data_IF_566599210361
#
_entry.id   IF_566599210361
#
_cell.length_a   1.000
_cell.length_b   1.000
_cell.length_c   1.000
_cell.angle_alpha   90.00
_cell.angle_beta   90.00
_cell.angle_gamma   90.00
#
_symmetry.space_group_name_H-M   'P 1'
#
loop_
_entity.id
_entity.type
_entity.pdbx_description
1 polymer ?
#
# COMPACT_ATOMS: atom_id res chain seq x y z
N UNK A 1 -14.79 20.79 14.67
CA UNK A 1 -14.08 19.67 14.68
C UNK A 1 -13.25 19.45 16.00
N UNK A 2 -13.96 18.19 16.64
CA UNK A 2 -13.64 17.53 17.89
C UNK A 2 -12.40 17.10 17.19
N UNK A 3 -10.78 16.88 17.55
CA UNK A 3 -10.06 16.95 18.21
C UNK A 3 -9.72 15.20 18.18
N UNK A 4 -9.93 14.23 17.53
CA UNK A 4 -10.03 12.82 18.47
C UNK A 4 -8.46 12.05 17.89
N UNK A 5 -8.30 11.24 19.07
CA UNK A 5 -7.05 9.96 18.96
C UNK A 5 -7.55 9.81 17.91
N UNK A 6 -7.28 9.18 16.83
CA UNK A 6 -7.69 8.34 15.91
C UNK A 6 -7.12 6.41 16.04
N UNK A 7 -6.11 6.38 17.43
CA UNK A 7 -5.10 5.63 17.50
C UNK A 7 -6.49 4.37 17.10
N UNK A 8 -7.14 4.33 18.26
CA UNK A 8 -8.12 2.95 18.55
C UNK A 8 -8.94 2.95 17.08
N UNK A 9 -8.97 3.64 15.93
CA UNK A 9 -10.19 3.90 15.56
C UNK A 9 -8.89 2.42 14.10
N UNK A 10 -7.70 3.08 13.89
CA UNK A 10 -6.87 2.12 13.43
C UNK A 10 -6.35 0.87 13.35
N UNK A 11 -6.41 0.75 15.04
CA UNK A 11 -6.24 -0.42 15.99
C UNK A 11 -7.81 -1.54 15.16
N UNK A 12 -8.76 -1.14 15.52
CA UNK A 12 -9.67 -1.69 14.54
C UNK A 12 -9.87 -2.23 13.48
N UNK A 13 -9.27 -1.04 12.32
CA UNK A 13 -9.19 -1.11 11.14
C UNK A 13 -7.90 -2.47 10.81
N UNK A 14 -7.07 -3.06 11.82
CA UNK A 14 -5.84 -3.59 11.93
C UNK A 14 -6.95 -5.23 11.79
N UNK A 15 -7.96 -5.47 12.93
CA UNK A 15 -8.31 -5.70 13.48
C UNK A 15 -9.35 -6.66 12.50
N UNK A 16 -10.08 -5.84 11.82
CA UNK A 16 -10.79 -5.87 10.60
C UNK A 16 -10.16 -6.32 9.87
N UNK A 17 -9.04 -6.17 9.52
CA UNK A 17 -8.14 -6.76 7.98
C UNK A 17 -7.79 -8.27 8.63
N UNK A 18 -7.85 -8.52 9.84
CA UNK A 18 -7.14 -9.97 9.47
C UNK A 18 -8.29 -10.67 9.27
N UNK A 19 -10.04 -9.92 9.14
CA UNK A 19 -10.78 -10.85 7.87
C UNK A 19 -11.10 -10.35 6.72
N UNK A 20 -10.32 -9.85 6.63
CA UNK A 20 -10.53 -9.46 5.07
C UNK A 20 -11.26 -7.87 5.28
N UNK A 21 -11.68 -7.42 5.98
CA UNK A 21 -12.80 -6.09 6.47
C UNK A 21 -12.46 -4.96 6.57
N UNK A 22 -11.32 -4.36 6.48
CA UNK A 22 -10.23 -3.39 6.76
C UNK A 22 -10.90 -1.93 5.90
N UNK A 23 -11.00 -1.91 4.48
CA UNK A 23 -11.60 -1.54 3.74
C UNK A 23 -13.28 -0.71 4.13
N UNK A 24 -14.18 -2.23 4.69
CA UNK A 24 -15.43 -1.85 5.13
C UNK A 24 -15.32 -1.10 6.70
N UNK A 25 -14.42 -1.17 7.26
CA UNK A 25 -14.36 -0.53 8.54
C UNK A 25 -13.83 1.24 8.81
N UNK A 26 -12.88 1.31 7.43
CA UNK A 26 -12.79 2.05 7.29
C UNK A 26 -13.87 3.24 6.80
N UNK A 27 -14.68 2.49 5.66
CA UNK A 27 -15.82 3.36 4.92
C UNK A 27 -16.83 3.81 6.45
N UNK A 28 -17.06 3.19 7.58
CA UNK A 28 -17.97 3.09 8.81
C UNK A 28 -17.33 4.04 9.30
N UNK A 29 -15.88 3.90 9.95
CA UNK A 29 -15.54 5.12 10.51
C UNK A 29 -15.53 6.28 9.77
N UNK A 30 -15.21 6.38 8.60
CA UNK A 30 -15.27 7.91 7.43
C UNK A 30 -17.05 8.43 7.83
N UNK A 31 -17.94 7.10 7.61
CA UNK A 31 -19.13 7.79 8.03
C UNK A 31 -19.66 8.31 9.14
N UNK A 32 -19.20 7.79 9.90
CA UNK A 32 -19.25 8.07 11.33
C UNK A 32 -18.68 9.14 11.81
N UNK A 33 -17.97 9.65 11.61
CA UNK A 33 -17.18 10.77 11.70
C UNK A 33 -17.48 12.30 10.71
N UNK A 34 -17.80 11.75 9.45
CA UNK A 34 -17.80 13.04 8.44
C UNK A 34 -19.15 13.24 8.26
N UNK A 35 -20.69 12.08 8.81
CA UNK A 35 -21.65 11.97 8.33
C UNK A 35 -22.55 12.05 9.43
N UNK A 36 -22.14 11.26 10.23
CA UNK A 36 -23.23 10.91 11.88
C UNK A 36 -22.71 11.87 12.66
N UNK A 37 -21.39 12.45 12.59
CA UNK A 37 -20.90 13.32 13.75
C UNK A 37 -20.22 12.89 15.18
N UNK A 38 -19.97 11.44 15.00
CA UNK A 38 -19.86 10.88 15.78
C UNK A 38 -18.24 11.12 16.41
N UNK A 39 -17.79 10.36 17.53
CA UNK A 39 -16.21 10.89 18.34
C UNK A 39 -16.05 9.52 18.01
N UNK A 40 -14.49 9.21 16.79
CA UNK A 40 -14.38 8.01 16.60
C UNK A 40 -12.81 7.35 17.65
N UNK A 41 -12.93 8.52 18.51
CA UNK A 41 -12.29 7.63 19.85
C UNK A 41 -13.10 7.34 20.92
N UNK A 42 -14.21 7.22 20.60
CA UNK A 42 -15.27 6.98 21.83
C UNK A 42 -15.42 5.88 21.38
N UNK A 43 -15.50 4.76 22.69
CA UNK A 43 -15.64 2.92 22.96
C UNK A 43 -16.40 2.76 22.31
N UNK A 44 -18.16 3.43 22.40
CA UNK A 44 -19.43 2.15 22.52
C UNK A 44 -18.85 2.64 20.60
N UNK A 45 -18.54 3.97 20.20
CA UNK A 45 -18.89 3.81 18.88
C UNK A 45 -17.87 2.91 18.15
N UNK A 46 -17.03 2.81 19.06
CA UNK A 46 -16.17 2.04 17.98
C UNK A 46 -16.19 -0.09 17.94
N UNK A 47 -17.27 -0.28 19.36
CA UNK A 47 -17.88 -1.48 19.61
C UNK A 47 -18.99 -1.37 18.58
N UNK A 48 -19.97 -0.46 18.39
CA UNK A 48 -20.87 -0.12 17.52
C UNK A 48 -20.51 -0.54 15.79
N UNK A 49 -19.32 0.02 15.59
CA UNK A 49 -18.49 0.03 13.99
C UNK A 49 -18.37 -2.37 13.92
N UNK A 50 -17.63 -2.28 15.32
CA UNK A 50 -17.35 -3.38 15.18
C UNK A 50 -18.76 -4.32 15.20
N UNK A 51 -19.89 -4.14 15.67
CA UNK A 51 -20.86 -5.24 15.74
C UNK A 51 -21.48 -5.09 14.54
N UNK A 52 -21.43 -3.93 13.79
CA UNK A 52 -21.86 -3.75 12.17
C UNK A 52 -21.10 -4.23 11.06
N UNK A 53 -19.99 -4.60 11.30
CA UNK A 53 -19.02 -5.46 10.32
C UNK A 53 -19.20 -6.77 10.37
N UNK A 54 -20.05 -7.13 11.59
CA UNK A 54 -20.10 -8.86 11.84
C UNK A 54 -19.01 -9.40 13.13
N UNK A 55 -17.77 -8.25 13.64
CA UNK A 55 -16.80 -8.33 14.64
C UNK A 55 -17.55 -9.53 15.85
N UNK A 56 -17.13 -10.27 16.15
CA UNK A 56 -17.19 -10.83 17.81
C UNK A 56 -16.85 -9.06 18.57
N UNK A 57 -17.46 -9.00 19.53
CA UNK A 57 -18.13 -7.72 20.61
C UNK A 57 -17.00 -7.86 21.15
N UNK A 58 -16.70 -9.06 21.80
CA UNK A 58 -15.83 -9.66 23.14
C UNK A 58 -14.44 -9.38 22.89
N UNK A 59 -14.56 -9.48 21.24
CA UNK A 59 -13.02 -9.20 21.03
C UNK A 59 -12.65 -8.09 20.52
N UNK A 60 -13.56 -7.00 19.86
CA UNK A 60 -13.42 -5.74 19.84
C UNK A 60 -13.30 -4.79 20.89
N UNK A 61 -14.07 -5.41 22.09
CA UNK A 61 -13.90 -4.80 23.72
C UNK A 61 -12.17 -5.28 24.34
N UNK A 62 -11.72 -6.01 24.05
CA UNK A 62 -10.59 -7.13 24.37
C UNK A 62 -9.45 -5.56 23.17
N UNK A 63 -9.97 -5.83 22.09
CA UNK A 63 -8.92 -5.19 21.44
C UNK A 63 -8.84 -3.67 22.15
N UNK A 64 -9.61 -2.90 22.61
CA UNK A 64 -9.88 -1.63 23.36
C UNK A 64 -8.83 -1.75 24.84
N UNK A 65 -9.41 -2.64 25.10
CA UNK A 65 -8.47 -3.24 27.11
C UNK A 65 -6.97 -3.01 26.73
N UNK A 66 -6.56 -3.61 25.64
CA UNK A 66 -4.91 -3.91 25.38
C UNK A 66 -4.56 -3.04 24.35
N UNK A 67 -3.13 -3.08 24.01
CA UNK A 67 -2.11 -2.54 23.40
C UNK A 67 -2.22 -3.13 21.95
N UNK A 68 -3.15 -4.06 21.91
CA UNK A 68 -3.06 -5.08 20.72
C UNK A 68 -2.95 -4.10 19.07
N UNK A 69 -2.16 -4.43 18.09
CA UNK A 69 -2.01 -3.77 17.08
C UNK A 69 -1.72 -2.08 17.02
N UNK A 70 -1.49 -1.95 18.21
CA UNK A 70 -0.53 -0.57 17.88
C UNK A 70 0.99 0.07 17.75
N UNK A 71 1.76 -0.83 17.89
CA UNK A 71 3.06 -1.34 17.15
C UNK A 71 2.73 -1.25 15.89
N UNK A 72 1.99 -1.46 15.16
CA UNK A 72 1.29 -2.72 13.53
C UNK A 72 0.70 -0.43 13.14
N UNK A 73 0.23 -0.27 13.61
CA UNK A 73 -0.13 1.05 13.30
C UNK A 73 0.95 2.29 13.56
N UNK A 74 2.11 2.21 14.68
CA UNK A 74 2.89 3.01 14.68
C UNK A 74 4.01 2.98 13.38
N UNK A 75 4.11 1.76 13.03
CA UNK A 75 5.37 1.23 11.90
C UNK A 75 4.21 1.46 10.96
N UNK A 76 3.12 1.52 10.65
CA UNK A 76 2.78 2.29 9.84
C UNK A 76 3.38 3.93 9.48
N UNK A 77 2.73 4.36 10.05
CA UNK A 77 3.27 6.48 10.33
C UNK A 77 4.59 6.27 10.39
N UNK A 78 5.49 5.31 11.01
CA UNK A 78 7.26 5.32 10.75
C UNK A 78 7.68 5.06 9.31
N UNK A 79 6.32 4.22 8.90
CA UNK A 79 6.85 4.33 7.11
C UNK A 79 6.45 5.25 6.13
N UNK A 80 5.35 6.14 6.60
CA UNK A 80 4.95 7.09 5.86
C UNK A 80 6.07 8.55 6.14
N UNK A 81 6.61 8.26 7.17
CA UNK A 81 7.85 9.31 7.66
C UNK A 81 8.86 8.90 7.33
N UNK A 82 8.92 7.86 6.81
CA UNK A 82 10.77 7.37 5.50
C UNK A 82 10.29 7.80 4.38
N UNK A 83 8.88 7.88 3.56
CA UNK A 83 8.44 8.63 2.74
C UNK A 83 8.65 10.13 2.53
N UNK A 84 8.41 10.69 4.10
CA UNK A 84 8.73 12.23 4.02
C UNK A 84 7.05 12.90 3.87
N UNK A 85 6.28 11.83 3.79
CA UNK A 85 4.46 12.34 4.08
C UNK A 85 4.52 13.44 5.05
N UNK A 86 4.20 14.43 4.43
CA UNK A 86 3.74 15.34 5.60
C UNK A 86 2.22 15.92 5.65
N UNK A 87 1.58 15.44 4.60
CA UNK A 87 0.16 15.85 4.19
C UNK A 87 -0.40 14.33 3.47
N UNK A 88 -1.97 14.76 3.60
CA UNK A 88 -2.97 13.86 2.92
C UNK A 88 -3.42 14.61 1.54
N UNK A 89 -3.93 14.55 0.56
CA UNK A 89 -3.45 13.17 0.00
C UNK A 89 -2.21 13.16 -0.49
N UNK A 90 -1.87 12.06 -0.19
CA UNK A 90 -0.49 11.19 -0.70
C UNK A 90 -0.46 10.08 -1.60
N UNK A 91 0.01 9.96 -2.57
CA UNK A 91 0.06 8.69 -3.77
C UNK A 91 1.38 8.31 -4.39
N UNK A 92 1.73 6.82 -3.97
CA UNK A 92 3.09 6.54 -4.09
C UNK A 92 2.85 4.84 -4.65
N UNK A 93 3.65 5.08 -5.92
CA UNK A 93 3.85 4.14 -7.01
C UNK A 93 4.92 3.54 -6.86
N UNK A 94 4.93 1.87 -6.76
CA UNK A 94 6.05 1.62 -6.93
C UNK A 94 7.01 1.58 -6.04
N UNK A 95 6.87 2.27 -4.82
CA UNK A 95 7.76 2.85 -3.62
C UNK A 95 8.67 3.41 -4.30
N UNK A 96 8.69 4.30 -5.24
CA UNK A 96 9.72 5.20 -6.11
C UNK A 96 8.91 6.44 -6.06
N UNK A 97 7.57 6.37 -7.14
CA UNK A 97 7.26 7.88 -7.51
C UNK A 97 6.60 8.10 -6.71
N UNK A 98 6.15 9.35 -6.46
CA UNK A 98 5.34 10.22 -5.39
C UNK A 98 4.30 11.04 -5.70
N UNK A 99 3.80 11.53 -5.95
CA UNK A 99 2.53 12.96 -5.85
C UNK A 99 1.76 13.18 -4.89
N UNK A 100 2.12 14.21 -4.27
CA UNK A 100 1.83 14.79 -3.03
C UNK A 100 0.40 15.67 -3.56
N UNK A 101 -0.10 15.58 -2.67
CA UNK A 101 -1.92 16.59 -2.74
C UNK A 101 -2.91 16.05 -3.97
N UNK A 102 -3.40 16.51 -3.88
CA UNK A 102 -5.12 17.05 -4.69
C UNK A 102 -4.40 17.27 -5.86
N UNK A 103 -3.82 16.46 -6.60
CA UNK A 103 -3.62 17.18 -8.67
C UNK A 103 -4.54 16.84 -9.78
N UNK A 104 -4.57 17.73 -10.70
CA UNK A 104 -5.30 17.45 -11.76
C UNK A 104 -5.04 16.21 -12.08
N UNK A 105 -6.36 16.00 -12.54
CA UNK A 105 -6.21 14.24 -13.36
C UNK A 105 -5.57 13.67 -14.39
N UNK A 106 -5.12 14.85 -15.30
CA UNK A 106 -4.19 14.87 -16.01
C UNK A 106 -2.78 14.21 -15.55
N UNK A 107 -2.20 14.80 -14.22
CA UNK A 107 -1.56 14.44 -14.12
C UNK A 107 -0.61 13.52 -13.57
N UNK A 108 -2.36 12.48 -12.97
CA UNK A 108 -2.20 11.71 -12.53
C UNK A 108 -1.72 10.67 -13.96
N UNK A 109 -2.37 10.99 -14.55
CA UNK A 109 -2.45 9.76 -15.46
C UNK A 109 -1.06 9.67 -15.96
N UNK A 110 -0.19 11.48 -16.24
CA UNK A 110 1.21 11.33 -17.03
C UNK A 110 1.69 9.95 -15.91
N UNK A 111 1.39 10.67 -14.85
CA UNK A 111 2.63 9.79 -13.85
C UNK A 111 2.01 8.46 -14.24
N UNK A 112 1.05 7.77 -14.12
CA UNK A 112 0.76 6.40 -14.09
C UNK A 112 1.67 6.14 -15.57
N UNK A 113 1.71 6.59 -16.81
CA UNK A 113 2.05 6.32 -17.85
C UNK A 113 3.52 6.35 -17.54
N UNK A 114 4.35 6.90 -17.19
CA UNK A 114 5.37 7.23 -16.82
C UNK A 114 6.01 5.94 -15.75
N UNK A 115 5.32 5.46 -14.85
CA UNK A 115 5.40 4.55 -14.01
C UNK A 115 5.14 3.25 -14.71
N UNK A 116 4.23 3.00 -15.46
CA UNK A 116 3.80 1.95 -16.16
C UNK A 116 5.14 1.74 -17.24
N UNK A 117 5.78 2.86 -18.06
CA UNK A 117 6.38 3.07 -18.94
C UNK A 117 8.24 2.59 -18.31
N UNK A 118 8.09 2.52 -17.29
CA UNK A 118 9.69 2.35 -16.41
C UNK A 118 9.75 1.19 -15.84
N UNK A 119 8.13 0.57 -15.52
CA UNK A 119 8.06 -0.79 -14.74
C UNK A 119 7.75 -2.26 -15.65
N UNK A 120 7.52 -1.42 -16.92
CA UNK A 120 6.79 -2.97 -17.80
C UNK A 120 7.78 -2.43 -19.27
N UNK A 121 9.12 -2.01 -19.39
CA UNK A 121 9.58 -2.43 -19.91
C UNK A 121 10.37 -3.99 -20.56
N UNK A 122 10.07 -4.10 -21.51
CA UNK A 122 10.13 -5.49 -22.04
C UNK A 122 11.57 -5.84 -22.13
N UNK A 123 12.39 -6.53 -21.39
CA UNK A 123 13.87 -6.80 -21.30
C UNK A 123 13.65 -7.52 -22.94
N UNK A 124 14.62 -7.60 -23.88
CA UNK A 124 14.66 -7.96 -25.20
C UNK A 124 15.93 -8.68 -24.21
N UNK A 125 16.05 -9.68 -24.01
CA UNK A 125 17.21 -11.16 -24.26
C UNK A 125 17.53 -10.88 -25.41
N UNK A 126 18.56 -9.98 -26.21
CA UNK A 126 19.84 -10.56 -26.89
C UNK A 126 20.33 -11.80 -26.33
N UNK A 127 19.78 -12.81 -27.42
CA UNK A 127 20.40 -14.11 -27.69
C UNK A 127 21.59 -13.62 -28.51
N UNK A 128 23.08 -13.36 -28.10
CA UNK A 128 24.23 -13.66 -28.15
C UNK A 128 24.39 -14.39 -29.50
N UNK A 129 24.54 -13.40 -30.85
CA UNK A 129 25.18 -13.89 -32.14
C UNK A 129 26.15 -15.59 -31.97
N UNK A 130 25.69 -16.25 -31.69
CA UNK A 130 26.81 -17.84 -31.27
C UNK A 130 28.21 -17.16 -32.02
N UNK A 131 29.30 -17.44 -31.59
CA UNK A 131 30.08 -16.37 -32.54
C UNK A 131 30.46 -17.76 -33.42
N UNK A 132 30.40 -17.94 -34.71
CA UNK A 132 30.85 -18.67 -35.67
C UNK A 132 32.24 -19.51 -35.42
N UNK A 133 32.10 -20.38 -35.31
CA UNK A 133 33.85 -21.12 -35.42
C UNK A 133 34.39 -21.14 -36.55
N UNK A 134 35.23 -20.47 -36.77
CA UNK A 134 36.13 -20.60 -38.11
C UNK A 134 36.89 -21.82 -38.59
N UNK A 135 36.60 -23.17 -39.11
CA UNK A 135 37.14 -24.22 -39.25
C UNK A 135 38.15 -23.95 -39.76
N UNK A 136 39.24 -23.32 -39.79
CA UNK A 136 40.89 -23.69 -40.38
C UNK A 136 40.72 -24.85 -41.05
N UNK A 137 40.59 -25.21 -42.53
CA UNK A 137 40.86 -26.01 -42.75
C UNK A 137 42.39 -25.87 -43.36
N UNK A 138 43.66 -26.28 -42.22
CA UNK A 138 45.13 -26.48 -42.74
C UNK A 138 45.23 -26.86 -43.79
N UNK A 139 46.48 -26.52 -44.82
CA UNK A 139 46.92 -27.13 -46.12
C UNK A 139 47.24 -28.47 -46.21
N UNK A 140 46.57 -29.22 -46.96
CA UNK A 140 47.70 -30.71 -47.90
C UNK A 140 48.10 -30.17 -48.90
N UNK A 141 49.53 -30.22 -48.76
CA UNK A 141 50.77 -30.26 -49.20
C UNK A 141 50.99 -31.37 -49.63
N UNK A 142 50.51 -31.89 -51.29
CA UNK A 142 51.19 -32.62 -51.91
C UNK A 142 52.66 -32.53 -52.71
N UNK A 143 53.37 -33.22 -52.42
CA UNK A 143 54.88 -32.80 -53.08
C UNK A 143 54.96 -34.19 -54.34
N UNK A 144 55.83 -34.06 -55.13
CA UNK A 144 55.74 -35.12 -56.00
C UNK A 144 56.23 -36.51 -55.85
#
# INVERSE_FOLDING_TARGET
>A
ARSANTLDAHRLIKLAGTQGLAGQATDLLMKAFFTDGQVVSDRDVLVGIGAELGLDGDRVEQLLDRVEFAEEVHADQAEAGRYGITGVPFFLFEGQWAVSGAQPAELFLDALEQVWAETHQAQFITMGEGSGGSCGCGGCSCGS
#
